data_IF_486063535872
#
_entry.id   IF_486063535872
#
_cell.length_a   1.000
_cell.length_b   1.000
_cell.length_c   1.000
_cell.angle_alpha   90.00
_cell.angle_beta   90.00
_cell.angle_gamma   90.00
#
_symmetry.space_group_name_H-M   'P 1'
#
loop_
_entity.id
_entity.type
_entity.pdbx_description
1 polymer ?
#
# COMPACT_ATOMS: atom_id res chain seq x y z
N UNK A 1 -57.73 61.96 9.53
CA UNK A 1 -57.26 60.40 9.57
C UNK A 1 -55.85 60.13 9.75
N UNK A 2 -54.80 60.84 9.64
CA UNK A 2 -53.39 60.73 9.24
C UNK A 2 -52.87 60.36 10.37
N UNK A 3 -53.06 60.01 11.87
CA UNK A 3 -52.39 59.17 13.16
C UNK A 3 -52.75 57.73 13.18
N UNK A 4 -53.46 57.29 12.74
CA UNK A 4 -53.79 55.54 12.56
C UNK A 4 -53.03 54.67 11.57
N UNK A 5 -52.44 55.39 10.89
CA UNK A 5 -51.34 54.48 9.72
C UNK A 5 -49.80 54.62 10.38
N UNK A 6 -49.79 55.80 10.72
CA UNK A 6 -48.25 55.86 11.77
C UNK A 6 -48.33 54.66 12.71
N UNK A 7 -49.37 54.34 13.18
CA UNK A 7 -49.27 53.46 14.26
C UNK A 7 -49.12 51.79 13.84
N UNK A 8 -50.23 51.37 12.52
CA UNK A 8 -49.73 49.72 11.66
C UNK A 8 -48.53 49.88 11.09
N UNK A 9 -47.77 51.07 10.35
CA UNK A 9 -46.68 50.67 9.73
C UNK A 9 -45.44 50.00 10.78
N UNK A 10 -45.32 50.66 11.72
CA UNK A 10 -44.12 50.62 13.00
C UNK A 10 -44.46 48.95 13.17
N UNK A 11 -45.91 48.27 13.97
CA UNK A 11 -45.75 47.06 13.77
C UNK A 11 -45.22 46.04 12.88
N UNK A 12 -46.01 46.25 11.75
CA UNK A 12 -45.26 45.65 10.82
C UNK A 12 -43.96 45.05 10.13
N UNK A 13 -42.76 46.88 10.44
CA UNK A 13 -41.93 46.88 10.01
C UNK A 13 -40.77 46.31 11.43
N UNK A 14 -41.46 46.13 12.39
CA UNK A 14 -40.61 45.10 14.08
C UNK A 14 -40.86 43.62 13.25
N UNK A 15 -42.23 43.15 12.87
CA UNK A 15 -42.15 41.96 12.66
C UNK A 15 -41.25 41.48 11.17
N UNK A 16 -41.38 42.21 10.42
CA UNK A 16 -39.94 42.09 9.26
C UNK A 16 -38.49 42.15 9.37
N UNK A 17 -38.21 43.13 10.15
CA UNK A 17 -37.19 42.81 10.86
C UNK A 17 -36.64 41.88 11.55
N UNK A 18 -37.64 41.11 12.80
CA UNK A 18 -36.84 40.06 13.35
C UNK A 18 -37.39 38.92 12.54
N UNK A 19 -38.32 38.85 11.65
CA UNK A 19 -38.47 37.91 10.15
C UNK A 19 -36.80 37.34 9.55
N UNK A 20 -36.13 38.93 9.63
CA UNK A 20 -34.99 38.68 8.49
C UNK A 20 -33.88 38.75 9.39
N UNK A 21 -33.38 39.14 10.47
CA UNK A 21 -32.74 39.15 11.58
C UNK A 21 -32.40 37.40 11.64
N UNK A 22 -33.84 36.75 12.15
CA UNK A 22 -33.59 34.91 12.19
C UNK A 22 -33.25 34.28 10.23
N UNK A 23 -33.52 35.09 9.75
CA UNK A 23 -33.13 34.35 8.12
C UNK A 23 -31.68 34.66 8.11
N UNK A 24 -31.10 35.87 8.47
CA UNK A 24 -29.65 36.36 8.51
C UNK A 24 -28.65 35.29 9.66
N UNK A 25 -29.54 35.14 10.24
CA UNK A 25 -28.96 34.18 11.40
C UNK A 25 -28.65 32.45 10.50
N UNK A 26 -29.77 32.00 10.22
CA UNK A 26 -29.63 30.69 9.63
C UNK A 26 -28.46 31.34 8.85
N UNK A 27 -28.65 31.88 8.19
CA UNK A 27 -27.31 32.14 6.12
C UNK A 27 -26.36 31.63 7.45
N UNK A 28 -26.46 32.65 8.00
CA UNK A 28 -24.73 32.58 8.83
C UNK A 28 -24.06 31.32 9.22
N UNK A 29 -25.15 30.50 10.16
CA UNK A 29 -25.22 29.48 10.96
C UNK A 29 -24.40 28.54 9.23
N UNK A 30 -25.62 28.73 8.30
CA UNK A 30 -25.38 27.82 7.27
C UNK A 30 -24.16 27.67 6.57
N UNK A 31 -23.64 29.00 6.31
CA UNK A 31 -22.21 29.04 5.97
C UNK A 31 -20.84 28.60 7.16
N UNK A 32 -21.19 28.52 7.97
CA UNK A 32 -20.25 27.99 8.73
C UNK A 32 -19.68 26.55 8.43
N UNK A 33 -21.05 25.48 8.46
CA UNK A 33 -20.79 24.00 7.83
C UNK A 33 -20.68 23.74 6.42
N UNK A 34 -20.31 24.37 5.48
CA UNK A 34 -19.72 24.40 4.42
C UNK A 34 -18.62 23.91 3.72
N UNK A 35 -17.26 24.56 4.54
CA UNK A 35 -16.16 24.36 4.23
C UNK A 35 -15.36 22.85 4.90
N UNK A 36 -16.74 22.13 5.98
CA UNK A 36 -16.07 20.78 6.11
C UNK A 36 -16.62 19.55 5.13
N UNK A 37 -17.69 19.74 4.12
CA UNK A 37 -17.94 19.16 3.06
C UNK A 37 -16.99 19.28 2.20
N UNK A 38 -16.25 19.75 1.58
CA UNK A 38 -15.50 19.97 0.71
C UNK A 38 -14.23 19.66 0.63
N UNK A 39 -13.90 19.39 2.03
CA UNK A 39 -12.90 18.93 2.64
C UNK A 39 -12.70 17.26 2.20
N UNK A 40 -13.80 16.81 3.08
CA UNK A 40 -14.23 15.54 2.86
C UNK A 40 -14.54 14.71 1.37
N UNK A 41 -15.02 15.37 0.91
CA UNK A 41 -14.87 14.72 -0.71
C UNK A 41 -13.67 15.08 -1.46
N UNK A 42 -12.60 15.86 -0.99
CA UNK A 42 -11.74 15.78 -1.63
C UNK A 42 -10.93 14.56 -0.97
N UNK A 43 -11.00 14.15 0.20
CA UNK A 43 -9.97 13.12 0.61
C UNK A 43 -10.22 11.82 0.86
N UNK A 44 -11.97 12.11 0.25
CA UNK A 44 -12.48 10.53 -0.30
C UNK A 44 -11.94 10.05 -1.42
N UNK A 45 -12.22 11.25 -2.62
CA UNK A 45 -11.73 11.35 -4.25
C UNK A 45 -9.87 10.81 -3.95
N UNK A 46 -8.81 11.19 -3.37
CA UNK A 46 -7.52 11.52 -3.41
C UNK A 46 -7.32 9.71 -2.81
N UNK A 47 -8.43 9.28 -1.82
CA UNK A 47 -8.03 8.30 -1.48
C UNK A 47 -8.52 6.78 -2.37
N UNK A 48 -9.59 7.30 -3.15
CA UNK A 48 -10.33 6.46 -4.63
C UNK A 48 -9.28 6.08 -5.33
N UNK A 49 -8.25 7.17 -6.28
CA UNK A 49 -8.04 7.29 -6.78
C UNK A 49 -6.52 6.43 -6.65
N UNK A 50 -5.74 6.85 -5.35
CA UNK A 50 -4.62 6.10 -4.69
C UNK A 50 -5.35 4.02 -5.18
N UNK A 51 -6.25 3.85 -4.53
CA UNK A 51 -6.75 2.43 -4.07
C UNK A 51 -6.65 1.79 -5.69
N UNK A 52 -7.60 2.62 -6.49
CA UNK A 52 -7.63 2.17 -8.49
C UNK A 52 -6.16 2.22 -8.83
N UNK A 53 -5.57 3.14 -8.54
CA UNK A 53 -4.05 2.94 -8.85
C UNK A 53 -3.40 1.81 -8.64
N UNK A 54 -3.85 1.05 -6.99
CA UNK A 54 -2.60 0.57 -5.95
C UNK A 54 -3.66 -1.03 -7.21
N UNK A 55 -4.89 -1.58 -7.56
CA UNK A 55 -5.50 -2.36 -8.00
C UNK A 55 -4.91 -2.90 -9.49
N UNK A 56 -4.44 -1.30 -10.11
CA UNK A 56 -4.08 -1.57 -11.19
C UNK A 56 -2.42 -2.08 -11.45
N UNK A 57 -1.92 -1.32 -10.20
CA UNK A 57 -0.55 -1.81 -9.87
C UNK A 57 -0.05 -3.50 -9.85
N UNK A 58 -1.31 -4.00 -9.01
CA UNK A 58 -1.13 -5.32 -8.89
C UNK A 58 -1.36 -6.24 -9.87
N UNK A 59 -2.34 -6.13 -10.97
CA UNK A 59 -2.64 -6.58 -11.77
C UNK A 59 -1.51 -6.95 -12.94
N UNK A 60 -0.69 -5.37 -13.35
CA UNK A 60 0.60 -5.20 -14.01
C UNK A 60 1.60 -5.86 -13.15
N UNK A 61 1.83 -6.22 -12.03
CA UNK A 61 2.72 -6.91 -11.19
C UNK A 61 2.48 -8.13 -11.75
N UNK A 62 1.51 -9.08 -11.39
CA UNK A 62 1.19 -10.42 -11.77
C UNK A 62 1.73 -10.23 -13.25
N UNK A 63 1.48 -9.70 -13.78
CA UNK A 63 2.29 -9.74 -15.38
C UNK A 63 3.76 -9.69 -15.25
N UNK A 64 4.53 -9.15 -14.60
CA UNK A 64 6.22 -9.02 -14.88
C UNK A 64 6.50 -10.40 -15.00
N UNK A 65 7.68 -10.46 -15.85
CA UNK A 65 8.01 -11.89 -16.44
C UNK A 65 9.60 -11.74 -15.91
N UNK A 66 9.55 -12.91 -15.08
CA UNK A 66 10.64 -13.89 -14.80
C UNK A 66 11.68 -13.64 -16.00
N UNK A 67 12.80 -13.63 -15.99
CA UNK A 67 13.79 -13.74 -17.00
C UNK A 67 14.30 -15.45 -16.58
N UNK A 68 14.07 -16.12 -16.07
CA UNK A 68 14.67 -17.53 -16.11
C UNK A 68 14.20 -18.04 -17.05
N UNK A 69 15.86 -18.59 -17.17
CA UNK A 69 16.01 -19.90 -18.41
C UNK A 69 15.98 -20.85 -16.51
N UNK A 70 15.66 -22.00 -17.07
CA UNK A 70 15.58 -23.15 -16.15
C UNK A 70 17.26 -22.88 -16.06
N UNK A 71 17.84 -22.97 -14.69
CA UNK A 71 19.13 -23.64 -13.84
C UNK A 71 19.56 -24.82 -13.48
N UNK A 72 19.83 -25.62 -14.37
CA UNK A 72 20.59 -26.93 -14.01
C UNK A 72 21.69 -26.52 -12.76
N UNK A 73 21.53 -27.26 -11.95
CA UNK A 73 22.46 -27.06 -10.52
C UNK A 73 23.81 -26.77 -10.36
N UNK A 74 24.30 -26.39 -11.51
CA UNK A 74 25.96 -26.62 -11.56
C UNK A 74 26.37 -24.98 -13.04
N UNK A 75 25.23 -24.45 -13.31
CA UNK A 75 25.68 -23.36 -14.24
C UNK A 75 25.09 -21.90 -14.50
N UNK A 76 25.64 -21.02 -13.50
CA UNK A 76 24.75 -20.06 -13.69
C UNK A 76 25.75 -18.83 -14.45
N UNK A 77 24.96 -19.57 -16.00
CA UNK A 77 25.54 -18.38 -16.84
C UNK A 77 24.15 -17.16 -16.94
N UNK A 78 24.74 -16.70 -16.32
CA UNK A 78 24.20 -15.14 -16.46
C UNK A 78 24.76 -14.18 -17.69
N UNK A 79 23.63 -14.20 -19.08
CA UNK A 79 24.36 -13.45 -19.87
C UNK A 79 24.78 -12.32 -19.97
N UNK A 80 25.86 -11.82 -18.74
CA UNK A 80 26.29 -11.10 -18.54
C UNK A 80 27.20 -9.64 -19.82
N UNK A 81 25.65 -9.50 -20.45
CA UNK A 81 26.24 -8.00 -21.14
C UNK A 81 25.56 -6.82 -21.33
N UNK A 82 24.02 -6.94 -20.25
CA UNK A 82 23.14 -5.76 -20.43
C UNK A 82 23.07 -5.27 -18.92
N UNK A 83 23.53 -3.78 -18.89
CA UNK A 83 23.06 -2.89 -17.81
C UNK A 83 21.80 -3.25 -16.76
N UNK A 84 21.26 -4.33 -16.45
CA UNK A 84 20.05 -4.56 -16.52
C UNK A 84 19.99 -4.64 -14.64
N UNK A 85 19.57 -4.16 -14.04
CA UNK A 85 19.50 -3.73 -12.53
C UNK A 85 18.33 -5.41 -12.13
N UNK A 86 19.28 -6.50 -12.20
CA UNK A 86 18.33 -7.01 -11.43
C UNK A 86 18.45 -7.53 -9.67
N UNK A 87 17.39 -8.17 -9.46
CA UNK A 87 17.32 -8.33 -8.20
C UNK A 87 17.09 -10.22 -7.88
N UNK A 88 16.96 -10.39 -6.97
CA UNK A 88 16.87 -12.09 -6.08
C UNK A 88 15.56 -12.15 -5.13
N UNK A 89 14.50 -12.60 -5.81
CA UNK A 89 13.57 -13.54 -5.13
C UNK A 89 13.26 -14.43 -4.64
N UNK A 90 13.53 -15.37 -3.41
CA UNK A 90 13.57 -16.22 -3.17
C UNK A 90 12.15 -16.74 -1.98
N UNK A 91 12.09 -18.21 -2.46
CA UNK A 91 11.17 -18.53 -1.64
C UNK A 91 11.77 -19.35 -0.33
N UNK A 92 11.37 -19.50 1.01
CA UNK A 92 12.05 -20.00 2.14
C UNK A 92 11.09 -21.83 2.17
N UNK A 93 11.81 -22.82 1.82
CA UNK A 93 11.06 -23.93 2.71
C UNK A 93 11.79 -24.83 4.35
N UNK A 94 10.62 -24.94 4.61
CA UNK A 94 11.07 -25.66 6.10
C UNK A 94 11.02 -27.11 5.66
N UNK A 95 12.17 -27.70 5.85
CA UNK A 95 12.70 -29.26 5.38
C UNK A 95 11.86 -30.05 7.16
N UNK A 96 11.44 -29.36 8.08
CA UNK A 96 10.62 -30.53 8.62
C UNK A 96 9.12 -30.96 8.63
N UNK A 97 8.66 -30.20 7.38
CA UNK A 97 7.47 -30.60 7.26
C UNK A 97 7.28 -31.57 5.64
N UNK A 98 8.42 -32.03 4.99
CA UNK A 98 8.55 -32.73 3.80
C UNK A 98 9.23 -34.31 4.17
N UNK A 99 8.67 -34.91 4.62
CA UNK A 99 9.09 -36.41 4.99
C UNK A 99 9.58 -36.48 3.42
N UNK A 100 10.98 -36.76 2.74
CA UNK A 100 11.39 -36.83 1.44
C UNK A 100 10.55 -37.69 0.95
N UNK A 101 9.78 -37.83 0.41
CA UNK A 101 8.78 -38.81 -0.35
C UNK A 101 9.24 -39.11 -1.72
N UNK A 102 10.67 -40.24 -1.43
CA UNK A 102 11.17 -41.37 -2.34
C UNK A 102 12.04 -40.41 -3.18
N UNK A 103 12.95 -39.88 -2.97
CA UNK A 103 14.61 -39.68 -4.07
C UNK A 103 13.98 -39.12 -5.17
N UNK A 104 12.91 -38.56 -5.59
CA UNK A 104 12.55 -38.09 -6.82
C UNK A 104 11.80 -36.79 -7.18
N UNK A 105 11.84 -36.38 -6.21
CA UNK A 105 10.55 -34.74 -6.16
C UNK A 105 11.67 -33.55 -5.46
N UNK A 106 12.80 -33.60 -6.37
CA UNK A 106 12.71 -31.70 -7.11
C UNK A 106 11.72 -31.76 -7.50
N UNK A 107 11.21 -30.72 -7.01
CA UNK A 107 9.81 -29.71 -7.74
C UNK A 107 9.90 -29.90 -8.71
N UNK A 108 9.80 -30.47 -9.71
CA UNK A 108 10.10 -30.52 -10.84
C UNK A 108 10.04 -28.71 -11.64
N UNK A 109 10.81 -28.21 -11.75
CA UNK A 109 11.16 -26.41 -12.04
C UNK A 109 9.35 -26.43 -12.37
N UNK A 110 8.88 -25.44 -11.40
CA UNK A 110 7.60 -25.35 -11.46
C UNK A 110 7.63 -23.71 -12.71
N UNK A 111 6.93 -23.71 -13.93
CA UNK A 111 7.91 -22.86 -14.63
C UNK A 111 7.25 -21.60 -13.75
N UNK A 112 8.16 -20.77 -13.30
CA UNK A 112 7.75 -19.36 -12.55
C UNK A 112 8.09 -18.12 -14.08
N UNK A 113 7.09 -18.57 -14.91
CA UNK A 113 7.00 -16.83 -15.69
C UNK A 113 6.98 -15.65 -15.39
N UNK A 114 6.03 -15.64 -14.71
CA UNK A 114 5.79 -13.91 -13.71
C UNK A 114 6.02 -13.71 -12.47
N UNK A 115 6.23 -13.17 -11.74
CA UNK A 115 6.18 -11.76 -10.84
C UNK A 115 4.85 -13.50 -9.88
N UNK A 116 3.55 -13.14 -10.77
CA UNK A 116 2.75 -13.56 -10.30
C UNK A 116 2.61 -15.17 -9.82
N UNK A 117 3.45 -15.96 -10.60
CA UNK A 117 4.01 -17.52 -10.88
C UNK A 117 4.56 -17.12 -9.23
N UNK A 118 5.71 -16.72 -9.09
CA UNK A 118 6.12 -16.72 -7.47
C UNK A 118 5.27 -16.43 -6.37
N UNK A 119 4.37 -16.23 -6.29
CA UNK A 119 3.25 -15.55 -5.13
C UNK A 119 2.43 -16.85 -4.82
N UNK A 120 1.51 -16.97 -6.35
CA UNK A 120 1.11 -18.40 -6.29
C UNK A 120 2.00 -20.01 -5.63
N UNK A 121 2.90 -19.95 -5.88
CA UNK A 121 4.00 -20.88 -5.83
C UNK A 121 4.16 -20.79 -4.26
N UNK A 122 4.53 -19.65 -3.53
CA UNK A 122 4.40 -19.38 -2.57
C UNK A 122 3.30 -19.51 -1.52
N UNK A 123 2.07 -19.39 -2.03
CA UNK A 123 0.66 -19.41 -1.33
C UNK A 123 0.67 -21.10 -1.43
N UNK A 124 1.23 -21.58 -2.47
CA UNK A 124 0.79 -22.97 -2.11
C UNK A 124 1.66 -24.15 -1.70
N UNK A 125 2.98 -23.27 -1.23
CA UNK A 125 4.25 -24.14 -0.30
C UNK A 125 4.10 -23.74 0.87
N UNK A 126 3.37 -22.54 1.59
CA UNK A 126 2.90 -22.17 2.45
C UNK A 126 4.28 -21.09 3.52
N UNK A 127 4.87 -20.50 2.18
CA UNK A 127 5.88 -19.79 2.40
C UNK A 127 5.76 -18.46 1.96
N UNK A 128 6.79 -17.21 2.14
CA UNK A 128 6.17 -15.93 1.78
C UNK A 128 7.41 -15.63 0.60
N UNK A 129 7.51 -15.29 -0.20
CA UNK A 129 8.72 -14.32 -0.80
C UNK A 129 9.69 -13.73 -0.26
N UNK A 130 10.99 -13.36 -0.22
CA UNK A 130 12.10 -13.06 0.32
C UNK A 130 12.85 -11.78 -0.82
N UNK A 131 13.28 -11.06 -0.77
CA UNK A 131 14.04 -10.44 -1.36
C UNK A 131 15.56 -10.49 -1.19
N UNK A 132 16.26 -10.81 -1.57
CA UNK A 132 17.81 -10.99 -1.23
C UNK A 132 18.69 -9.89 -1.81
N UNK A 133 18.91 -9.03 -0.61
CA UNK A 133 20.20 -8.28 -1.01
C UNK A 133 21.50 -8.78 -1.08
N UNK A 134 22.04 -8.88 -2.57
CA UNK A 134 23.15 -9.81 -3.13
C UNK A 134 23.35 -11.22 -2.75
N UNK A 135 23.85 -12.13 -3.36
CA UNK A 135 24.54 -13.05 -3.61
C UNK A 135 25.59 -13.00 -2.55
N UNK A 136 25.69 -13.19 -1.97
CA UNK A 136 27.16 -13.22 -0.57
C UNK A 136 27.01 -15.07 -1.60
N UNK A 137 28.21 -15.18 -2.64
CA UNK A 137 28.81 -16.47 -2.19
C UNK A 137 29.55 -16.57 -1.24
N UNK A 138 28.87 -16.99 -0.18
CA UNK A 138 29.66 -17.43 0.94
C UNK A 138 30.70 -18.56 1.08
N UNK A 139 31.66 -18.51 -0.17
CA UNK A 139 32.96 -19.52 -0.29
C UNK A 139 33.41 -19.52 1.02
N UNK A 140 33.14 -19.82 2.28
CA UNK A 140 33.70 -20.06 3.77
C UNK A 140 33.01 -20.78 4.40
N UNK A 141 33.04 -22.54 3.78
CA UNK A 141 33.37 -23.76 5.23
C UNK A 141 33.78 -23.06 6.40
N UNK A 142 33.08 -23.94 6.42
CA UNK A 142 32.92 -24.43 8.15
C UNK A 142 32.14 -23.64 9.16
N UNK A 143 31.11 -22.68 8.93
CA UNK A 143 30.21 -22.74 10.28
C UNK A 143 28.85 -23.39 9.57
N UNK A 144 28.71 -24.89 10.37
CA UNK A 144 27.19 -25.45 10.63
C UNK A 144 26.74 -24.64 11.75
N UNK A 145 25.85 -23.34 11.28
CA UNK A 145 24.48 -22.87 11.73
C UNK A 145 23.78 -23.50 10.77
N UNK A 146 23.07 -24.38 11.32
CA UNK A 146 21.76 -25.54 10.59
C UNK A 146 20.99 -24.39 10.55
N UNK A 147 20.69 -24.02 9.30
CA UNK A 147 19.46 -23.23 8.40
C UNK A 147 19.53 -24.72 7.75
N UNK A 148 18.41 -25.58 8.19
CA UNK A 148 17.23 -26.62 7.40
C UNK A 148 16.69 -25.74 5.81
N UNK A 149 17.00 -24.81 5.13
CA UNK A 149 16.21 -24.41 4.29
C UNK A 149 16.53 -24.09 3.26
N UNK A 150 16.06 -24.58 2.18
CA UNK A 150 16.57 -24.39 0.66
C UNK A 150 15.70 -23.16 0.31
N UNK A 151 16.42 -22.20 -0.36
CA UNK A 151 16.12 -21.18 -1.46
C UNK A 151 15.75 -21.49 -2.51
N UNK A 152 14.34 -21.16 -3.03
CA UNK A 152 14.42 -21.58 -4.55
C UNK A 152 14.27 -19.83 -4.88
N UNK A 153 15.03 -19.27 -6.08
CA UNK A 153 15.12 -18.20 -6.26
C UNK A 153 15.31 -17.65 -7.82
N UNK A 154 14.60 -16.57 -7.67
CA UNK A 154 13.52 -15.63 -8.98
C UNK A 154 14.43 -14.57 -9.20
N UNK A 155 14.61 -14.11 -10.73
CA UNK A 155 15.80 -12.92 -10.91
C UNK A 155 13.99 -12.15 -11.41
N UNK A 156 14.75 -10.99 -11.67
CA UNK A 156 13.66 -9.74 -12.05
C UNK A 156 14.18 -8.41 -12.43
N UNK A 157 13.59 -8.29 -13.29
CA UNK A 157 14.42 -6.66 -13.81
C UNK A 157 13.29 -5.45 -13.25
N UNK A 158 13.77 -5.26 -12.17
CA UNK A 158 13.42 -3.74 -11.54
C UNK A 158 12.40 -3.04 -12.91
N UNK A 159 13.02 -3.04 -13.87
CA UNK A 159 12.94 -1.71 -14.50
C UNK A 159 10.95 -1.93 -14.54
N UNK A 160 10.69 -3.44 -15.53
CA UNK A 160 8.78 -3.82 -15.53
C UNK A 160 8.20 -3.59 -14.13
N UNK A 161 8.95 -3.81 -13.22
CA UNK A 161 8.71 -3.43 -12.02
C UNK A 161 8.12 -1.90 -11.20
N UNK A 162 8.99 -1.59 -11.55
CA UNK A 162 8.92 0.22 -11.72
C UNK A 162 7.71 0.82 -12.47
N UNK A 163 7.75 0.33 -13.72
CA UNK A 163 6.72 0.74 -14.70
C UNK A 163 4.98 0.46 -14.30
N UNK A 164 5.32 -0.75 -13.60
CA UNK A 164 4.32 -1.47 -13.06
C UNK A 164 3.28 -0.78 -11.38
N UNK A 165 4.72 -0.15 -11.21
CA UNK A 165 3.48 0.70 -10.15
C UNK A 165 3.85 2.13 -10.19
N UNK A 166 4.49 2.37 -11.04
CA UNK A 166 4.23 4.23 -11.23
C UNK A 166 3.41 4.65 -11.12
N UNK A 167 2.27 4.54 -11.37
CA UNK A 167 0.52 5.13 -11.83
C UNK A 167 0.62 5.10 -9.52
N UNK A 168 0.41 4.21 -9.14
CA UNK A 168 0.13 4.56 -7.82
C UNK A 168 1.30 4.78 -6.68
N UNK A 169 2.76 5.02 -7.04
CA UNK A 169 3.22 6.10 -6.85
C UNK A 169 3.05 7.44 -7.09
N UNK A 170 2.20 7.80 -8.67
CA UNK A 170 1.88 9.54 -8.52
C UNK A 170 0.70 9.68 -7.49
N UNK A 171 -0.35 8.54 -7.28
CA UNK A 171 -1.29 8.32 -6.40
C UNK A 171 -0.98 8.80 -5.36
N UNK A 172 0.04 8.05 -4.17
CA UNK A 172 0.47 8.34 -3.25
C UNK A 172 1.21 9.49 -3.23
N UNK A 173 1.66 10.35 -4.00
CA UNK A 173 2.20 11.95 -4.10
C UNK A 173 0.99 12.92 -3.64
N UNK A 174 -0.08 12.44 -4.40
CA UNK A 174 -0.95 13.50 -5.18
C UNK A 174 -2.04 13.34 -3.26
N UNK A 175 -2.22 12.20 -2.53
CA UNK A 175 -2.76 11.83 -1.35
C UNK A 175 -1.58 12.62 -0.46
N UNK A 176 -0.57 12.38 -0.41
CA UNK A 176 0.68 13.14 0.36
C UNK A 176 0.37 14.73 0.62
N UNK A 177 -0.30 15.71 -0.69
CA UNK A 177 -0.34 16.89 -0.94
C UNK A 177 -1.24 17.24 -0.25
N UNK A 178 -2.36 16.93 0.11
CA UNK A 178 -3.47 17.16 1.05
C UNK A 178 -3.40 17.15 2.46
N UNK A 179 -1.83 16.23 3.13
CA UNK A 179 -1.12 16.45 4.06
C UNK A 179 -0.25 17.85 4.20
N UNK A 180 -0.07 18.41 3.43
CA UNK A 180 0.37 20.15 3.32
C UNK A 180 1.76 19.94 2.79
N UNK A 181 2.24 18.49 2.32
CA UNK A 181 3.33 17.94 1.69
C UNK A 181 3.45 18.50 0.18
N UNK A 182 4.92 19.73 -0.25
CA UNK A 182 5.16 19.30 -1.82
C UNK A 182 6.08 18.81 -2.21
N UNK A 183 6.74 18.98 -3.38
CA UNK A 183 7.51 18.07 -3.99
C UNK A 183 9.17 18.09 -3.36
N UNK A 184 9.41 19.19 -2.91
CA UNK A 184 10.43 19.51 -2.64
C UNK A 184 10.44 18.45 -0.62
N UNK A 185 9.42 18.78 -0.17
CA UNK A 185 9.32 17.83 1.13
C UNK A 185 9.50 16.36 1.34
N UNK A 186 8.84 15.90 0.16
CA UNK A 186 8.55 14.58 -0.14
C UNK A 186 9.93 14.09 -0.73
N UNK A 187 10.74 14.74 -1.25
CA UNK A 187 12.02 14.06 -1.75
C UNK A 187 12.84 14.49 -0.49
N UNK A 188 12.70 15.55 0.27
CA UNK A 188 13.93 15.19 1.66
C UNK A 188 13.62 14.18 2.07
N UNK A 189 12.27 13.98 2.48
CA UNK A 189 11.65 12.58 3.40
C UNK A 189 12.30 11.79 2.75
N UNK A 190 12.14 11.23 1.23
CA UNK A 190 12.87 10.06 0.48
C UNK A 190 14.59 10.15 0.77
N UNK A 191 14.82 11.39 0.71
CA UNK A 191 16.80 11.25 0.53
C UNK A 191 16.89 11.33 2.48
N UNK A 192 16.31 11.54 2.99
CA UNK A 192 16.63 11.70 4.58
C UNK A 192 16.57 10.11 5.16
N UNK A 193 15.75 9.59 4.83
CA UNK A 193 15.49 8.01 5.68
C UNK A 193 16.09 6.72 4.30
N UNK A 194 16.72 7.31 3.43
CA UNK A 194 17.42 6.58 2.59
C UNK A 194 16.92 5.45 1.71
N UNK A 195 15.25 5.88 1.44
CA UNK A 195 14.17 5.43 1.02
C UNK A 195 14.18 5.82 -0.48
N UNK A 196 13.21 4.56 -1.09
CA UNK A 196 12.86 5.09 -2.89
C UNK A 196 11.28 6.04 -3.17
N UNK A 197 11.47 6.30 -4.30
CA UNK A 197 10.03 6.76 -4.65
C UNK A 197 8.63 5.68 -4.24
N UNK A 198 8.78 4.73 -4.61
CA UNK A 198 7.99 3.55 -4.47
C UNK A 198 7.85 2.80 -2.76
N UNK A 199 8.43 3.78 -1.79
CA UNK A 199 8.38 3.54 -0.66
C UNK A 199 6.73 4.42 0.07
N UNK A 200 6.81 4.96 -0.88
CA UNK A 200 5.54 6.15 -0.58
C UNK A 200 4.12 5.37 -0.54
N UNK A 201 4.03 4.10 -1.26
CA UNK A 201 2.93 3.23 -1.62
C UNK A 201 2.69 2.65 -0.41
N UNK A 202 3.22 1.54 0.32
CA UNK A 202 3.08 1.09 2.08
C UNK A 202 2.59 2.04 3.06
N UNK A 203 3.70 3.36 2.72
CA UNK A 203 2.97 4.35 3.41
C UNK A 203 2.07 5.07 3.46
N UNK A 204 1.30 5.45 2.50
CA UNK A 204 -0.41 5.92 1.75
C UNK A 204 -0.89 4.69 2.11
N UNK A 205 -0.40 3.37 1.68
CA UNK A 205 -1.53 1.96 2.42
C UNK A 205 -1.69 2.18 3.46
N UNK A 206 -0.95 2.21 4.78
CA UNK A 206 -0.94 2.53 6.06
C UNK A 206 -1.55 3.96 6.48
N UNK A 207 -1.42 4.96 6.34
CA UNK A 207 -2.62 6.01 6.36
C UNK A 207 -3.81 5.83 5.81
N UNK A 208 -3.97 5.08 4.56
CA UNK A 208 -5.29 5.45 4.10
C UNK A 208 -6.18 3.97 5.32
N UNK A 209 -5.22 3.16 5.45
CA UNK A 209 -5.54 1.87 6.59
C UNK A 209 -6.72 2.97 8.12
N UNK A 210 -5.35 3.46 8.55
CA UNK A 210 -5.73 4.37 9.53
C UNK A 210 -6.29 5.21 9.77
N UNK A 211 -7.34 5.98 8.75
CA UNK A 211 -8.17 6.87 8.52
C UNK A 211 -9.64 5.97 8.53
N UNK A 212 -9.86 4.77 8.71
CA UNK A 212 -11.51 4.36 8.35
C UNK A 212 -12.35 4.44 9.80
N UNK A 213 -11.72 4.91 11.04
CA UNK A 213 -12.36 4.31 12.39
C UNK A 213 -13.97 5.48 12.05
N UNK A 214 -13.96 6.01 11.06
CA UNK A 214 -15.43 6.67 11.14
C UNK A 214 -16.40 6.74 10.15
N UNK A 215 -16.12 6.33 8.86
CA UNK A 215 -17.22 7.12 7.99
C UNK A 215 -17.05 5.54 6.45
N UNK A 216 -17.96 5.08 6.07
CA UNK A 216 -18.45 4.10 5.18
C UNK A 216 -17.73 2.91 4.66
N UNK A 217 -18.20 1.67 5.09
CA UNK A 217 -17.52 0.33 4.75
C UNK A 217 -17.32 0.46 3.45
N UNK A 218 -15.96 0.72 3.02
CA UNK A 218 -15.22 0.25 1.57
C UNK A 218 -14.94 -0.91 1.44
N UNK A 219 -15.66 -1.83 0.47
CA UNK A 219 -15.47 -2.66 0.03
C UNK A 219 -14.45 -3.55 -0.55
N UNK A 220 -13.10 -3.08 -0.16
CA UNK A 220 -11.71 -3.40 -0.61
C UNK A 220 -11.91 -4.64 -1.69
N UNK A 221 -12.67 -5.55 -1.07
CA UNK A 221 -12.64 -6.90 -1.92
C UNK A 221 -13.37 -6.37 -3.45
N UNK A 222 -14.22 -5.45 -3.43
CA UNK A 222 -14.88 -5.28 -4.63
C UNK A 222 -13.44 -4.56 -6.12
N UNK A 223 -12.33 -3.72 -5.26
CA UNK A 223 -11.64 -3.41 -5.92
C UNK A 223 -10.62 -4.81 -6.18
N UNK A 224 -10.37 -5.76 -5.44
CA UNK A 224 -9.38 -6.95 -5.80
C UNK A 224 -9.59 -8.30 -6.47
N UNK A 225 -11.26 -8.23 -6.58
CA UNK A 225 -12.36 -9.38 -7.11
C UNK A 225 -13.64 -8.94 -6.97
N UNK A 226 -14.45 -9.72 -8.09
CA UNK A 226 -15.80 -9.91 -8.27
C UNK A 226 -16.60 -10.10 -6.63
N UNK A 227 -17.05 -9.40 -5.90
CA UNK A 227 -17.48 -9.63 -4.82
C UNK A 227 -17.89 -11.15 -4.82
N UNK A 228 -17.47 -11.76 -3.62
CA UNK A 228 -18.02 -12.65 -3.17
C UNK A 228 -17.46 -12.37 -1.69
N UNK A 229 -18.14 -12.08 -0.44
CA UNK A 229 -18.05 -11.82 1.29
C UNK A 229 -17.68 -10.15 1.21
N UNK A 230 -18.45 -9.72 2.36
CA UNK A 230 -17.70 -8.07 2.86
C UNK A 230 -16.54 -8.44 3.65
N UNK A 231 -15.55 -8.56 3.26
CA UNK A 231 -14.30 -8.49 4.12
C UNK A 231 -14.16 -7.34 5.40
N UNK A 232 -14.19 -7.64 6.70
CA UNK A 232 -14.13 -6.79 7.71
C UNK A 232 -12.69 -6.00 7.55
N UNK A 233 -12.71 -4.87 8.38
CA UNK A 233 -11.77 -4.05 8.47
C UNK A 233 -10.42 -4.47 9.19
N UNK A 234 -10.46 -5.72 9.93
CA UNK A 234 -9.84 -6.34 10.68
C UNK A 234 -9.00 -7.69 9.61
N UNK A 235 -9.79 -7.75 8.41
CA UNK A 235 -9.21 -8.42 7.51
C UNK A 235 -8.11 -7.45 6.60
N UNK A 236 -8.66 -6.36 6.18
CA UNK A 236 -7.68 -5.29 5.78
C UNK A 236 -6.38 -5.10 6.12
N UNK A 237 -6.69 -4.80 7.37
CA UNK A 237 -5.73 -4.58 8.56
C UNK A 237 -4.73 -5.71 8.87
N UNK A 238 -5.07 -6.74 8.47
CA UNK A 238 -4.37 -8.62 8.83
C UNK A 238 -3.51 -8.18 7.49
N UNK A 239 -4.21 -7.62 6.11
CA UNK A 239 -3.55 -8.47 5.06
C UNK A 239 -2.39 -7.28 5.12
N UNK A 240 -2.37 -6.19 5.23
CA UNK A 240 -1.61 -4.48 5.41
C UNK A 240 -0.43 -5.26 6.48
N UNK A 241 -0.45 -5.86 7.41
CA UNK A 241 0.04 -6.37 8.78
C UNK A 241 0.95 -7.78 8.18
N UNK A 242 0.06 -8.33 7.42
CA UNK A 242 0.81 -9.21 6.14
C UNK A 242 2.13 -8.84 5.71
N UNK A 243 1.49 -8.09 4.97
CA UNK A 243 2.39 -7.40 3.56
C UNK A 243 3.38 -6.43 3.94
N UNK A 244 2.87 -5.79 4.67
CA UNK A 244 4.17 -4.42 5.20
C UNK A 244 4.50 -4.60 6.22
N UNK A 245 4.25 -5.63 7.35
CA UNK A 245 4.29 -6.44 8.83
C UNK A 245 3.86 -5.32 9.50
N UNK A 246 3.31 -6.49 10.75
CA UNK A 246 2.83 -6.02 12.06
C UNK A 246 3.61 -4.60 12.98
N UNK A 247 4.66 -4.75 12.76
CA UNK A 247 5.38 -3.61 13.69
C UNK A 247 5.39 -2.27 12.88
N UNK A 248 5.42 -2.43 11.48
CA UNK A 248 5.00 -0.79 10.99
C UNK A 248 3.69 -0.51 11.04
N UNK A 249 2.82 -1.14 10.89
CA UNK A 249 1.44 -1.01 10.89
C UNK A 249 1.35 -0.23 12.92
N UNK A 250 1.86 -1.18 13.72
CA UNK A 250 2.32 -0.84 15.32
C UNK A 250 2.65 0.37 15.61
N UNK A 251 3.61 0.72 14.88
CA UNK A 251 4.39 1.87 15.30
C UNK A 251 3.81 3.19 14.61
N UNK A 252 2.89 3.02 13.94
CA UNK A 252 1.67 3.66 13.14
C UNK A 252 0.22 3.56 13.74
N UNK A 253 -0.19 3.32 14.06
CA UNK A 253 -1.64 2.44 14.48
C UNK A 253 -2.06 2.84 16.44
N UNK A 254 -1.32 3.14 16.47
CA UNK A 254 -0.98 3.28 18.37
C UNK A 254 -1.34 4.06 18.82
N UNK A 255 -2.66 4.96 18.56
CA UNK A 255 -2.76 6.31 19.14
C UNK A 255 -4.11 7.11 17.72
N UNK A 256 -5.04 7.64 18.63
CA UNK A 256 -6.21 8.46 18.11
C UNK A 256 -6.17 8.57 16.74
N UNK A 257 -6.56 7.74 15.70
CA UNK A 257 -6.33 7.97 14.25
C UNK A 257 -6.89 9.80 13.41
N UNK A 258 -7.33 10.51 14.51
CA UNK A 258 -7.59 11.81 13.61
C UNK A 258 -6.77 12.84 12.99
N UNK A 259 -5.42 12.50 13.37
CA UNK A 259 -4.27 13.47 12.78
C UNK A 259 -3.05 13.00 12.28
N UNK A 260 -3.10 12.98 11.32
CA UNK A 260 -1.56 12.60 10.53
C UNK A 260 -1.29 14.38 10.56
N UNK A 261 0.14 14.40 11.28
CA UNK A 261 0.77 15.37 10.70
C UNK A 261 2.31 14.92 10.25
N UNK A 262 2.56 16.35 9.12
CA UNK A 262 4.34 15.91 8.75
C UNK A 262 5.11 14.80 9.31
N UNK A 263 5.18 15.65 10.54
CA UNK A 263 5.88 14.54 11.58
C UNK A 263 5.64 13.42 11.32
N UNK A 264 4.64 13.28 12.01
CA UNK A 264 3.80 11.41 12.08
C UNK A 264 4.31 10.87 10.31
N UNK A 265 3.91 11.38 9.75
CA UNK A 265 4.38 11.05 8.09
C UNK A 265 5.54 10.60 7.93
N UNK A 266 6.29 11.69 8.31
CA UNK A 266 7.92 11.52 8.38
C UNK A 266 8.43 10.26 9.05
N UNK A 267 7.85 10.11 10.23
CA UNK A 267 8.51 8.88 10.95
C UNK A 267 7.49 7.44 10.70
N UNK A 268 6.84 7.78 9.76
CA UNK A 268 6.33 6.73 9.12
C UNK A 268 6.69 6.18 7.99
N UNK A 269 7.17 6.75 7.49
CA UNK A 269 7.96 6.78 6.18
C UNK A 269 9.41 5.95 6.64
N UNK A 270 10.13 6.21 7.59
CA UNK A 270 11.43 5.81 7.86
C UNK A 270 11.02 4.52 8.14
N UNK A 271 10.03 4.36 8.54
CA UNK A 271 9.99 2.90 9.13
C UNK A 271 9.85 1.99 7.77
N UNK A 272 8.82 2.41 6.99
CA UNK A 272 8.79 2.07 5.55
C UNK A 272 10.44 1.84 5.05
N UNK A 273 10.73 2.82 4.80
CA UNK A 273 12.17 3.25 4.32
C UNK A 273 13.26 1.98 4.99
N UNK A 274 13.57 1.88 5.86
CA UNK A 274 14.44 0.96 6.92
C UNK A 274 13.72 -1.17 6.03
N UNK A 275 12.84 -0.81 6.20
CA UNK A 275 12.18 -2.12 5.86
C UNK A 275 11.79 -2.81 4.72
N UNK A 276 11.61 -1.86 3.76
CA UNK A 276 11.78 -2.01 2.52
C UNK A 276 12.81 -2.08 1.46
N UNK A 277 13.04 -3.22 0.72
CA UNK A 277 14.43 -3.68 0.05
C UNK A 277 14.29 -2.56 -1.60
N UNK A 278 13.68 -1.55 -1.37
CA UNK A 278 13.69 -1.11 -2.83
C UNK A 278 12.22 -1.57 -3.58
N UNK A 279 12.18 -1.19 -4.48
CA UNK A 279 11.23 -1.29 -5.77
C UNK A 279 10.40 -2.70 -5.52
N UNK A 280 11.19 -3.85 -5.19
CA UNK A 280 10.86 -5.06 -5.39
C UNK A 280 10.67 -5.63 -4.25
N UNK A 281 11.11 -4.95 -2.97
CA UNK A 281 9.87 -4.94 -1.60
C UNK A 281 8.57 -4.38 -1.22
N UNK A 282 8.39 -3.24 -2.13
CA UNK A 282 7.25 -2.54 -2.49
C UNK A 282 6.71 -3.43 -3.34
N UNK A 283 7.00 -4.01 -4.62
CA UNK A 283 6.07 -5.03 -5.53
C UNK A 283 5.29 -6.18 -4.80
N UNK A 284 6.70 -6.52 -3.86
CA UNK A 284 6.10 -8.15 -3.09
C UNK A 284 4.48 -7.49 -1.67
N UNK A 285 5.21 -6.41 -1.46
CA UNK A 285 3.93 -5.78 -0.52
C UNK A 285 2.40 -5.50 -1.16
N UNK A 286 2.80 -5.51 -2.81
CA UNK A 286 1.37 -4.28 -3.27
C UNK A 286 0.96 -6.09 -3.75
N UNK A 287 1.27 -6.97 -3.81
CA UNK A 287 1.01 -8.17 -4.69
C UNK A 287 0.67 -8.97 -3.60
N UNK A 288 1.57 -9.09 -1.96
CA UNK A 288 0.99 -10.21 -1.05
C UNK A 288 0.11 -8.86 -0.20
N UNK A 289 -0.80 -7.98 -0.23
CA UNK A 289 -1.78 -7.51 -0.45
C UNK A 289 -2.40 -7.71 -0.98
N UNK A 290 -2.67 -7.87 -1.98
CA UNK A 290 -3.61 -7.87 -2.57
C UNK A 290 -4.39 -9.44 -2.64
N UNK A 291 -3.45 -10.60 -3.14
CA UNK A 291 -3.71 -12.06 -2.44
C UNK A 291 -4.49 -12.05 -1.16
N UNK A 292 -3.43 -11.73 -0.12
CA UNK A 292 -4.20 -11.50 0.93
C UNK A 292 -5.66 -11.19 1.21
N UNK A 293 -6.29 -10.15 0.25
CA UNK A 293 -7.44 -9.58 0.16
C UNK A 293 -8.00 -10.41 -0.74
N UNK A 294 -7.92 -11.50 -1.40
CA UNK A 294 -8.19 -12.39 -2.31
C UNK A 294 -8.89 -13.58 -1.37
N UNK A 295 -8.42 -13.77 -0.09
CA UNK A 295 -8.51 -14.93 0.13
C UNK A 295 -7.43 -16.11 -0.01
N UNK A 296 -6.24 -15.61 -0.97
CA UNK A 296 -5.79 -16.57 -1.42
C UNK A 296 -4.14 -16.43 -0.37
N UNK A 297 -4.03 -16.46 0.83
CA UNK A 297 -2.80 -16.06 1.49
C UNK A 297 -3.31 -16.75 2.97
#
# INVERSE_FOLDING_TARGET
MNTGIKRIGKGLFAIFMIKLTLFVGVLIFQSCQKENDFEIERNEELKQNFLEALKESNYRLEEVKSNIKLIRYNEFDLKSNDTINWKQVCLERNLQNDALVNGDSIITATVVNSLGDVFDLANQIGTRPIVVNEPEPSDNTNNTSNFDYYHTCYYFDETPIMNAISPVVTEAKNYLYQYGFDNQEIQDMIVTEGGTEEDLIPLVMTMVNAEQDNSVTMNYLSLFAPSVNAQSWQEVGRCAAYAIGADVLYSLGGGDSSKWTKKSIKKAFKAVAKRLLGPIGVAIAVVSFGLCLLGAA
#
